data_IF_444616072869
#
_entry.id   IF_444616072869
#
_cell.length_a   1.000
_cell.length_b   1.000
_cell.length_c   1.000
_cell.angle_alpha   90.00
_cell.angle_beta   90.00
_cell.angle_gamma   90.00
#
_symmetry.space_group_name_H-M   'P 1'
#
loop_
_entity.id
_entity.type
_entity.pdbx_description
1 polymer ?
#
# COMPACT_ATOMS: atom_id res chain seq x y z
N UNK A 1 11.71 3.00 -1.49
CA UNK A 1 12.52 2.38 -0.34
C UNK A 1 11.65 1.97 0.63
N UNK A 2 11.20 1.17 0.74
CA UNK A 2 10.65 0.45 2.13
C UNK A 2 10.76 -0.50 3.26
N UNK A 3 11.03 -0.57 4.51
CA UNK A 3 11.99 -1.45 5.69
C UNK A 3 10.96 -2.94 5.60
N UNK A 4 11.63 -3.65 6.00
CA UNK A 4 10.99 -5.26 5.41
C UNK A 4 10.30 -5.68 7.03
N UNK A 5 10.54 -4.99 7.96
CA UNK A 5 9.92 -5.45 9.41
C UNK A 5 9.35 -4.41 10.27
N UNK A 6 8.55 -3.25 9.29
CA UNK A 6 8.00 -2.28 9.49
C UNK A 6 6.69 -2.15 8.96
N UNK A 7 4.99 -1.99 9.98
CA UNK A 7 4.50 -1.31 9.57
C UNK A 7 4.12 0.11 9.57
N UNK A 8 2.83 0.33 8.74
CA UNK A 8 2.16 1.83 9.27
C UNK A 8 2.86 2.71 8.47
N UNK A 9 3.63 2.32 7.09
CA UNK A 9 4.83 3.22 6.76
C UNK A 9 5.27 4.21 6.98
N UNK A 10 5.86 3.49 8.28
CA UNK A 10 7.09 4.48 9.22
C UNK A 10 8.58 3.70 8.31
N UNK A 11 9.33 4.93 8.30
CA UNK A 11 10.35 5.06 7.23
C UNK A 11 10.32 4.45 5.96
N UNK A 12 9.29 4.57 5.47
CA UNK A 12 9.10 4.81 3.82
C UNK A 12 10.09 6.48 3.25
N UNK A 13 10.52 6.18 2.10
CA UNK A 13 11.15 7.11 1.61
C UNK A 13 10.99 7.29 0.37
N UNK A 14 10.61 8.10 -0.70
CA UNK A 14 10.73 7.97 -1.99
C UNK A 14 12.18 8.68 -2.81
N UNK A 15 12.90 8.16 -3.46
CA UNK A 15 13.71 8.84 -4.29
C UNK A 15 14.02 8.67 -5.43
N UNK A 16 14.57 9.63 -6.27
CA UNK A 16 14.90 9.86 -8.07
C UNK A 16 16.00 9.08 -8.15
N UNK A 17 16.98 9.37 -7.64
CA UNK A 17 18.25 9.00 -8.15
C UNK A 17 19.40 8.36 -6.97
N UNK A 18 20.04 7.94 -7.56
CA UNK A 18 21.14 6.54 -6.50
C UNK A 18 22.37 7.51 -5.44
N UNK A 19 22.05 9.03 -5.59
CA UNK A 19 22.89 9.66 -5.18
C UNK A 19 22.17 10.08 -3.61
N UNK A 20 20.92 10.29 -3.75
CA UNK A 20 19.65 10.01 -2.76
C UNK A 20 19.89 9.15 -1.41
N UNK A 21 20.30 8.21 -2.32
CA UNK A 21 20.11 6.83 -1.66
C UNK A 21 21.78 7.03 -0.79
N UNK A 22 22.77 6.75 -1.41
CA UNK A 22 23.89 7.54 -0.83
C UNK A 22 23.82 8.20 0.17
N UNK A 23 23.26 9.12 0.15
CA UNK A 23 23.89 10.42 1.35
C UNK A 23 22.51 9.43 2.89
N UNK A 24 21.39 9.30 2.01
CA UNK A 24 20.37 8.85 3.46
C UNK A 24 20.98 7.63 4.02
N UNK A 25 22.49 6.54 3.25
CA UNK A 25 22.99 5.43 4.04
C UNK A 25 24.01 6.24 4.93
N UNK A 26 24.65 7.65 4.53
CA UNK A 26 25.26 8.25 5.34
C UNK A 26 24.75 8.68 6.24
N UNK A 27 23.68 9.46 6.31
CA UNK A 27 23.36 10.16 7.60
C UNK A 27 22.62 9.21 8.41
N UNK A 28 22.52 7.87 7.85
CA UNK A 28 21.99 6.42 8.97
C UNK A 28 23.03 5.75 9.44
N UNK A 29 24.18 5.96 8.66
CA UNK A 29 25.15 4.92 8.78
C UNK A 29 25.93 5.01 10.05
N UNK A 30 25.59 5.28 11.03
CA UNK A 30 26.00 5.39 12.73
C UNK A 30 25.16 5.48 13.76
N UNK A 31 24.53 4.84 14.32
CA UNK A 31 23.52 4.52 15.45
C UNK A 31 24.59 3.60 16.33
N UNK A 32 25.38 4.10 17.21
CA UNK A 32 26.32 2.90 18.38
C UNK A 32 25.14 1.92 19.34
N UNK A 33 23.81 2.30 19.54
CA UNK A 33 22.92 1.06 19.85
C UNK A 33 22.19 0.40 19.35
N UNK A 34 22.11 0.43 17.46
CA UNK A 34 21.89 -0.67 17.16
C UNK A 34 22.18 -0.21 15.22
N UNK A 35 23.29 -1.43 15.69
CA UNK A 35 24.42 -1.88 14.49
C UNK A 35 23.55 -2.43 13.38
N UNK A 36 22.46 -2.80 13.19
CA UNK A 36 21.39 -3.60 12.22
C UNK A 36 20.91 -2.55 11.66
N UNK A 37 21.16 -1.36 10.58
CA UNK A 37 20.66 -0.75 9.46
C UNK A 37 19.56 -2.05 8.77
N UNK A 38 18.20 -2.04 9.21
CA UNK A 38 17.40 -2.97 8.75
C UNK A 38 17.34 -3.16 7.53
N UNK A 39 17.30 -4.15 7.10
CA UNK A 39 17.15 -4.84 5.69
C UNK A 39 15.92 -4.08 4.63
N UNK A 40 16.22 -3.30 3.63
CA UNK A 40 15.03 -2.51 3.24
C UNK A 40 15.21 -3.25 1.93
N UNK A 41 13.61 -2.69 1.12
CA UNK A 41 13.33 -3.14 -0.44
C UNK A 41 13.41 -1.71 -0.95
N UNK A 42 13.99 -1.70 -2.32
CA UNK A 42 14.18 -0.76 -3.31
C UNK A 42 12.63 -1.44 -3.94
N UNK A 43 11.45 -0.39 -4.30
CA UNK A 43 10.29 -0.81 -5.05
C UNK A 43 10.09 0.15 -5.86
N UNK A 44 9.79 0.19 -7.54
CA UNK A 44 9.71 1.13 -8.27
C UNK A 44 8.24 1.68 -7.93
N UNK A 45 8.35 3.04 -7.64
CA UNK A 45 6.91 4.18 -7.38
C UNK A 45 5.89 4.08 -8.43
N UNK A 46 4.65 3.82 -8.23
CA UNK A 46 3.53 3.91 -9.41
C UNK A 46 3.34 5.53 -9.54
N UNK A 47 4.18 6.04 -9.94
CA UNK A 47 3.65 7.61 -11.02
C UNK A 47 2.44 7.73 -11.32
N UNK A 48 1.62 7.02 -12.11
CA UNK A 48 0.47 7.10 -12.75
C UNK A 48 -0.18 6.25 -12.26
N UNK A 49 -0.86 6.32 -10.87
CA UNK A 49 -1.94 5.75 -10.26
C UNK A 49 -3.99 6.10 -10.42
N UNK A 50 -4.27 5.12 -10.04
CA UNK A 50 -5.56 5.53 -10.74
C UNK A 50 -6.46 6.35 -9.65
N UNK A 51 -6.80 7.30 -10.12
CA UNK A 51 -7.95 8.86 -8.91
C UNK A 51 -9.09 8.45 -9.31
N UNK A 52 -9.64 8.71 -7.81
CA UNK A 52 -10.61 8.89 -7.53
C UNK A 52 -11.11 10.76 -6.84
N UNK A 53 -12.16 11.55 -7.12
CA UNK A 53 -12.02 12.95 -7.19
C UNK A 53 -10.21 13.09 -7.06
N UNK A 54 -9.63 13.10 -7.86
CA UNK A 54 -8.43 13.91 -7.86
C UNK A 54 -7.38 12.83 -6.73
N UNK A 55 -7.71 12.17 -5.53
CA UNK A 55 -7.33 11.35 -4.71
C UNK A 55 -6.85 10.17 -4.86
N UNK A 56 -5.26 9.61 -4.48
CA UNK A 56 -4.77 8.38 -4.41
C UNK A 56 -5.76 7.57 -3.70
N UNK A 57 -5.37 5.90 -4.16
CA UNK A 57 -6.09 5.08 -2.89
C UNK A 57 -5.11 3.73 -3.32
N UNK A 58 -5.36 3.14 -2.40
CA UNK A 58 -5.16 1.76 -2.11
C UNK A 58 -6.06 1.19 -1.75
N UNK A 59 -6.21 -0.25 -2.17
CA UNK A 59 -7.18 -1.54 -1.80
C UNK A 59 -6.65 -2.17 -0.57
N UNK A 60 -7.45 -2.62 0.29
CA UNK A 60 -7.55 -3.54 1.40
C UNK A 60 -8.25 -4.51 1.02
N UNK A 61 -7.68 -5.52 0.58
CA UNK A 61 -9.00 -6.69 0.50
C UNK A 61 -8.53 -8.02 1.62
N UNK A 62 -9.40 -8.70 2.32
CA UNK A 62 -8.98 -9.41 2.96
C UNK A 62 -9.21 -10.78 2.31
N UNK A 63 -8.37 -12.38 2.36
CA UNK A 63 -8.13 -13.37 2.35
C UNK A 63 -7.93 -14.05 3.16
N UNK A 64 -8.74 -15.33 2.98
CA UNK A 64 -8.67 -16.56 4.53
C UNK A 64 -7.65 -17.83 3.47
N UNK A 65 -6.76 -17.90 4.14
CA UNK A 65 -6.39 -19.38 3.70
C UNK A 65 -6.88 -20.27 4.82
N UNK A 66 -7.35 -21.38 4.53
CA UNK A 66 -7.40 -22.50 5.13
C UNK A 66 -6.85 -23.85 4.91
N UNK A 67 -5.71 -23.58 3.71
CA UNK A 67 -5.56 -24.63 3.55
C UNK A 67 -4.36 -24.54 2.42
N UNK A 68 -3.42 -24.54 2.29
CA UNK A 68 -2.44 -24.73 0.86
C UNK A 68 -2.25 -25.94 0.36
N UNK A 69 -2.76 -27.08 0.62
CA UNK A 69 -2.76 -28.65 -0.23
C UNK A 69 -3.80 -29.53 -0.21
N UNK A 70 -5.12 -29.09 -0.32
CA UNK A 70 -5.28 -27.88 -1.42
C UNK A 70 -5.52 -26.84 -1.58
N UNK A 71 -4.83 -25.99 -2.09
CA UNK A 71 -4.78 -24.48 -2.08
C UNK A 71 -6.28 -23.80 -2.06
N UNK A 72 -6.63 -23.63 -0.52
CA UNK A 72 -8.02 -23.28 -0.51
C UNK A 72 -8.46 -21.67 0.25
N UNK A 73 -8.61 -20.97 -0.77
CA UNK A 73 -8.61 -19.45 0.01
C UNK A 73 -10.50 -18.70 -0.22
N UNK A 74 -10.58 -18.23 0.55
CA UNK A 74 -11.86 -17.47 0.57
C UNK A 74 -11.38 -15.94 0.56
N UNK A 75 -12.07 -15.31 -0.12
CA UNK A 75 -12.16 -13.55 -0.42
C UNK A 75 -12.98 -12.95 0.28
N UNK A 76 -12.76 -12.01 1.52
CA UNK A 76 -13.41 -11.62 2.28
C UNK A 76 -14.88 -10.42 1.05
N UNK A 77 -15.89 -10.50 1.35
CA UNK A 77 -16.91 -9.68 0.22
C UNK A 77 -16.67 -8.26 0.10
N UNK A 78 -16.27 -8.11 1.40
CA UNK A 78 -15.73 -6.62 1.66
C UNK A 78 -14.17 -6.50 2.14
N UNK A 79 -14.24 -5.07 1.93
CA UNK A 79 -12.95 -4.73 2.03
C UNK A 79 -12.82 -3.11 1.92
N UNK A 80 -11.55 -2.24 2.34
CA UNK A 80 -11.84 -0.86 1.71
C UNK A 80 -10.84 -0.21 1.22
N UNK A 81 -11.27 0.58 0.42
CA UNK A 81 -10.29 1.94 -0.24
C UNK A 81 -9.70 2.70 0.91
N UNK A 82 -8.38 2.89 1.06
CA UNK A 82 -7.50 3.92 1.50
C UNK A 82 -7.43 4.90 1.06
N UNK A 83 -7.88 6.32 1.18
CA UNK A 83 -7.65 7.61 0.37
C UNK A 83 -6.18 8.77 1.16
N UNK A 84 -5.68 9.09 0.30
CA UNK A 84 -4.70 10.01 1.04
C UNK A 84 -5.99 11.23 0.86
N UNK A 85 -5.47 12.42 1.94
CA UNK A 85 -6.60 13.35 2.36
C UNK A 85 -6.42 14.29 1.02
N UNK A 86 -5.32 14.71 0.53
CA UNK A 86 -4.83 15.67 -0.13
C UNK A 86 -5.36 15.15 -1.76
N UNK A 87 -5.14 15.73 -2.61
CA UNK A 87 -5.03 15.46 -3.92
C UNK A 87 -3.97 15.13 -4.84
N UNK A 88 -3.78 14.50 -5.57
CA UNK A 88 -2.75 13.89 -6.00
C UNK A 88 -2.21 14.90 -7.11
N UNK A 89 -0.39 15.30 -6.53
CA UNK A 89 -0.24 16.61 -7.75
C UNK A 89 1.39 15.26 -8.00
N UNK A 90 1.51 15.14 -9.31
CA UNK A 90 2.87 14.79 -9.59
C UNK A 90 4.20 16.17 -9.99
N UNK A 91 3.64 17.07 -9.89
CA UNK A 91 4.43 18.23 -9.66
C UNK A 91 5.25 18.48 -8.89
N UNK A 92 4.78 18.11 -7.50
CA UNK A 92 5.55 17.73 -6.34
C UNK A 92 6.56 17.34 -5.84
N UNK A 93 6.28 15.34 -7.09
CA UNK A 93 7.62 14.37 -7.15
C UNK A 93 8.28 15.94 -7.69
N UNK A 94 7.83 16.58 -8.86
CA UNK A 94 9.15 17.10 -9.91
C UNK A 94 9.95 18.28 -9.72
N UNK A 95 9.58 18.66 -8.72
CA UNK A 95 9.89 20.03 -7.95
C UNK A 95 10.81 19.68 -7.12
N UNK A 96 11.00 18.89 -6.42
CA UNK A 96 11.94 18.07 -5.11
C UNK A 96 13.60 18.97 -5.46
N UNK A 97 14.01 19.07 -6.26
CA UNK A 97 15.65 19.32 -6.96
C UNK A 97 15.69 20.83 -6.28
N UNK A 98 15.15 21.70 -6.28
CA UNK A 98 15.47 22.94 -6.27
C UNK A 98 16.13 23.89 -5.79
N UNK A 99 15.65 23.60 -4.38
CA UNK A 99 15.48 24.53 -3.24
C UNK A 99 15.93 23.55 -1.53
N UNK A 100 17.27 23.90 -1.37
CA UNK A 100 17.81 23.85 -0.31
C UNK A 100 16.78 23.93 1.14
N UNK A 101 16.39 24.96 1.56
CA UNK A 101 15.79 25.74 2.49
C UNK A 101 14.09 25.31 2.90
N UNK A 102 13.40 24.60 1.67
CA UNK A 102 12.19 24.08 1.94
C UNK A 102 12.03 22.33 2.27
N UNK A 103 13.18 21.90 2.10
CA UNK A 103 13.72 20.00 2.31
C UNK A 103 12.36 19.53 3.46
N UNK A 104 12.37 20.23 4.56
CA UNK A 104 11.50 19.16 5.78
C UNK A 104 10.26 19.42 5.54
N UNK A 105 9.45 20.65 4.84
CA UNK A 105 7.88 20.63 4.80
C UNK A 105 7.64 20.29 3.85
N UNK A 106 8.75 19.94 2.42
CA UNK A 106 8.43 18.86 1.47
C UNK A 106 8.47 17.77 1.76
N UNK A 107 8.89 16.94 2.49
CA UNK A 107 9.18 15.83 3.42
C UNK A 107 8.04 15.26 3.70
N UNK A 108 7.08 16.17 4.38
CA UNK A 108 5.97 15.95 5.04
C UNK A 108 4.76 16.22 4.09
N UNK A 109 4.98 16.75 2.85
CA UNK A 109 3.45 17.13 2.01
C UNK A 109 3.74 15.74 1.11
N UNK A 110 4.72 15.46 0.46
CA UNK A 110 5.00 13.85 -0.02
C UNK A 110 4.85 12.96 0.90
N UNK A 111 4.75 12.75 1.89
CA UNK A 111 4.36 11.58 2.84
C UNK A 111 3.04 11.45 2.54
N UNK A 112 2.08 12.71 2.89
CA UNK A 112 0.90 12.69 3.00
C UNK A 112 -0.34 12.94 1.49
N UNK A 113 0.52 12.58 0.96
CA UNK A 113 0.04 12.73 -0.67
C UNK A 113 0.09 11.21 -1.38
N UNK A 114 1.75 10.86 -1.08
CA UNK A 114 1.77 9.33 -1.77
C UNK A 114 1.48 8.38 -1.11
N UNK A 115 1.39 8.76 0.66
CA UNK A 115 1.08 7.36 1.58
C UNK A 115 -0.25 7.18 2.22
N UNK A 116 -0.76 5.69 1.44
CA UNK A 116 -2.40 6.33 2.03
C UNK A 116 -2.47 5.53 3.20
N UNK A 117 -1.33 5.09 4.00
CA UNK A 117 -1.07 4.51 5.74
C UNK A 117 -1.86 5.32 6.59
N UNK A 118 -2.92 5.05 7.29
CA UNK A 118 -4.04 5.65 8.13
C UNK A 118 -2.65 6.39 9.39
N UNK A 119 -2.30 5.52 9.54
CA UNK A 119 -1.35 6.54 10.67
C UNK A 119 -0.40 7.66 10.19
N UNK A 120 -0.35 7.43 8.85
CA UNK A 120 0.59 8.73 8.67
C UNK A 120 -0.36 10.30 7.98
N UNK A 121 -1.55 9.53 7.76
CA UNK A 121 -2.99 11.00 7.00
C UNK A 121 -3.52 11.50 8.62
N UNK A 122 -3.81 10.48 10.11
CA UNK A 122 -4.12 11.41 10.99
C UNK A 122 -2.80 12.08 11.52
N UNK A 123 -1.81 12.39 11.26
CA UNK A 123 -0.64 13.60 11.49
C UNK A 123 -1.21 14.93 10.94
N UNK A 124 -2.09 15.00 9.89
CA UNK A 124 -2.09 15.97 8.83
C UNK A 124 -3.59 16.67 10.28
N UNK A 125 -2.89 18.39 10.10
CA UNK A 125 -3.33 19.20 10.87
C UNK A 125 -5.02 19.49 10.11
N UNK A 126 -5.23 18.88 9.40
CA UNK A 126 -6.46 18.59 8.46
C UNK A 126 -7.50 17.58 8.19
N UNK A 127 -6.99 16.63 9.43
CA UNK A 127 -8.01 15.24 9.46
C UNK A 127 -9.13 15.36 9.66
N UNK A 128 -10.18 15.55 9.20
CA UNK A 128 -11.93 15.48 9.29
C UNK A 128 -12.11 14.15 9.56
N UNK A 129 -12.24 13.24 10.59
CA UNK A 129 -12.73 12.26 11.39
C UNK A 129 -14.50 11.94 9.98
N UNK A 130 -14.95 12.97 9.90
CA UNK A 130 -16.17 12.81 8.99
C UNK A 130 -16.03 12.74 7.47
N UNK A 131 -14.93 12.94 7.13
CA UNK A 131 -14.79 13.03 5.35
C UNK A 131 -13.95 11.96 4.81
N UNK A 132 -13.76 10.85 5.72
CA UNK A 132 -13.67 9.31 5.58
C UNK A 132 -12.99 8.97 4.27
N UNK A 133 -11.34 9.04 4.81
CA UNK A 133 -10.85 8.35 4.27
C UNK A 133 -10.30 7.26 3.88
N UNK A 134 -11.31 6.39 4.17
CA UNK A 134 -12.21 4.92 3.82
C UNK A 134 -12.86 5.06 2.90
N UNK A 135 -13.60 4.32 1.84
CA UNK A 135 -14.44 3.76 1.15
C UNK A 135 -14.43 2.14 1.17
N UNK A 136 -15.87 1.67 1.28
CA UNK A 136 -16.11 0.34 1.20
C UNK A 136 -15.55 0.17 -0.31
N UNK A 137 -15.49 -0.86 -0.76
CA UNK A 137 -14.96 -1.58 -1.88
C UNK A 137 -16.01 -1.56 -2.64
N UNK A 138 -17.47 -1.96 -2.41
CA UNK A 138 -18.33 -2.37 -2.84
C UNK A 138 -18.77 -0.29 -3.68
N UNK A 139 -18.66 0.26 -2.95
CA UNK A 139 -18.88 2.12 -3.07
C UNK A 139 -18.19 2.17 -4.27
N UNK A 140 -16.39 2.02 -4.08
CA UNK A 140 -15.45 2.43 -4.91
C UNK A 140 -15.60 1.52 -6.46
N UNK A 141 -15.87 0.14 -5.98
CA UNK A 141 -16.54 -0.27 -7.45
C UNK A 141 -17.79 0.47 -8.01
N UNK A 142 -18.64 0.85 -7.74
CA UNK A 142 -19.81 1.07 -8.13
C UNK A 142 -19.50 2.63 -9.01
N UNK A 143 -18.44 2.95 -8.20
CA UNK A 143 -18.16 4.58 -8.72
C UNK A 143 -17.08 4.57 -9.70
N UNK A 144 -16.39 3.08 -9.93
CA UNK A 144 -15.30 3.20 -11.37
C UNK A 144 -16.36 2.60 -12.10
N UNK A 145 -17.45 1.19 -11.88
CA UNK A 145 -18.13 1.30 -13.03
C UNK A 145 -19.04 2.71 -13.68
N UNK A 146 -19.78 3.83 -12.61
CA UNK A 146 -19.96 4.95 -13.44
C UNK A 146 -19.00 5.27 -14.47
N UNK A 147 -17.82 5.36 -14.01
CA UNK A 147 -16.81 6.29 -14.66
C UNK A 147 -16.12 5.44 -15.84
N UNK A 148 -16.04 4.04 -15.99
CA UNK A 148 -14.86 3.16 -17.03
C UNK A 148 -16.18 2.01 -17.23
N UNK A 149 -17.01 1.92 -17.22
CA UNK A 149 -17.68 1.04 -17.85
C UNK A 149 -17.74 -0.43 -16.86
N UNK A 150 -18.85 -0.92 -17.06
CA UNK A 150 -18.85 -2.81 -15.98
C UNK A 150 -17.32 -3.44 -16.59
N UNK A 151 -17.58 -3.21 -17.71
CA UNK A 151 -16.79 -4.62 -18.24
C UNK A 151 -15.28 -4.36 -17.98
N UNK A 152 -14.49 -3.39 -17.85
CA UNK A 152 -13.58 -3.23 -18.00
C UNK A 152 -13.09 -3.08 -16.13
N UNK A 153 -14.00 -2.69 -15.42
CA UNK A 153 -13.77 -3.06 -14.15
C UNK A 153 -13.99 -4.33 -13.40
N UNK A 154 -15.11 -4.73 -14.38
CA UNK A 154 -15.23 -6.71 -13.76
C UNK A 154 -13.73 -7.43 -14.18
N UNK A 155 -12.90 -6.64 -15.17
CA UNK A 155 -11.73 -7.75 -15.85
C UNK A 155 -10.58 -6.66 -15.15
N UNK A 156 -10.41 -5.78 -14.11
CA UNK A 156 -9.75 -5.36 -13.03
C UNK A 156 -9.32 -6.35 -12.05
N UNK A 157 -10.97 -6.38 -11.44
CA UNK A 157 -11.09 -7.09 -10.00
C UNK A 157 -11.30 -8.44 -10.36
N UNK A 158 -11.17 -9.08 -11.08
CA UNK A 158 -11.04 -10.49 -11.70
C UNK A 158 -9.44 -10.43 -11.73
N UNK A 159 -8.19 -9.56 -12.41
CA UNK A 159 -6.53 -9.51 -12.40
C UNK A 159 -6.91 -9.19 -11.09
N UNK A 160 -6.90 -8.85 -9.69
CA UNK A 160 -6.67 -8.33 -8.76
C UNK A 160 -7.35 -9.77 -7.93
N UNK A 161 -7.97 -10.17 -7.73
CA UNK A 161 -8.33 -12.17 -7.41
C UNK A 161 -7.07 -12.72 -7.94
N UNK A 162 -6.70 -13.00 -9.56
CA UNK A 162 -5.79 -13.55 -9.99
C UNK A 162 -4.33 -13.41 -9.41
N UNK A 163 -3.75 -11.85 -8.93
CA UNK A 163 -2.65 -11.83 -7.78
C UNK A 163 -2.67 -12.51 -6.60
N UNK A 164 -3.76 -12.43 -6.22
CA UNK A 164 -4.11 -12.88 -4.88
C UNK A 164 -3.46 -14.05 -4.79
N UNK A 165 -4.24 -15.25 -5.90
CA UNK A 165 -3.93 -16.39 -6.13
C UNK A 165 -2.57 -16.75 -6.42
N UNK A 166 -2.16 -16.31 -7.26
CA UNK A 166 -1.07 -16.41 -7.77
C UNK A 166 0.49 -16.15 -6.15
N UNK A 167 0.22 -14.95 -5.70
CA UNK A 167 1.16 -14.40 -4.29
C UNK A 167 1.24 -15.57 -3.41
N UNK A 168 -0.35 -16.51 -3.19
CA UNK A 168 -0.32 -17.80 -2.23
C UNK A 168 -0.02 -18.73 -2.38
N UNK A 169 0.21 -18.79 -4.32
CA UNK A 169 0.74 -20.33 -5.32
C UNK A 169 1.95 -19.74 -4.80
N UNK A 170 2.60 -18.69 -4.90
CA UNK A 170 3.81 -18.78 -4.79
C UNK A 170 4.79 -19.07 -3.72
N UNK A 171 4.35 -19.67 -2.50
CA UNK A 171 4.55 -19.71 -1.42
C UNK A 171 4.05 -20.91 -0.94
N UNK A 172 3.42 -21.69 -1.48
CA UNK A 172 2.54 -22.77 -1.04
C UNK A 172 3.55 -23.84 -0.68
N UNK A 173 4.18 -24.39 -1.92
CA UNK A 173 5.17 -25.24 -1.39
C UNK A 173 6.20 -25.02 -0.64
N UNK A 174 6.51 -24.07 0.41
CA UNK A 174 7.19 -23.81 1.49
C UNK A 174 6.31 -23.41 2.46
N UNK A 175 5.21 -23.38 3.18
CA UNK A 175 4.09 -23.16 3.91
C UNK A 175 3.84 -24.36 4.63
N UNK A 176 3.78 -24.24 5.73
CA UNK A 176 3.31 -25.76 6.50
C UNK A 176 1.92 -26.12 6.45
N UNK A 177 1.33 -27.38 6.00
CA UNK A 177 0.42 -27.38 5.60
C UNK A 177 -0.68 -28.14 7.21
N UNK A 178 -0.79 -27.20 7.77
CA UNK A 178 -1.61 -28.52 8.89
C UNK A 178 -3.28 -27.93 8.95
N UNK A 179 -3.70 -28.87 9.11
CA UNK A 179 -5.52 -28.81 8.45
C UNK A 179 -6.26 -28.17 9.63
N UNK A 180 -5.76 -27.76 10.62
CA UNK A 180 -6.11 -26.96 12.16
C UNK A 180 -5.89 -25.60 12.03
N UNK A 181 -4.62 -25.25 11.04
CA UNK A 181 -4.52 -23.90 10.96
C UNK A 181 -4.98 -23.60 9.63
N UNK A 182 -5.64 -21.50 10.04
CA UNK A 182 -5.75 -20.79 8.71
C UNK A 182 -4.88 -20.19 8.94
N UNK A 183 -4.99 -19.01 7.87
CA UNK A 183 -4.46 -17.59 7.75
C UNK A 183 -4.92 -16.27 7.22
N UNK A 184 -5.10 -15.29 8.05
CA UNK A 184 -5.95 -14.10 7.62
C UNK A 184 -4.94 -13.26 7.04
N UNK A 185 -4.68 -13.15 5.37
CA UNK A 185 -4.30 -12.28 5.07
C UNK A 185 -4.91 -10.87 4.67
N UNK A 186 -4.06 -9.67 4.87
CA UNK A 186 -4.70 -8.47 4.35
C UNK A 186 -3.62 -8.00 3.04
N UNK A 187 -4.45 -8.24 1.85
CA UNK A 187 -3.83 -7.76 0.51
C UNK A 187 -3.53 -6.22 0.26
N UNK A 188 -2.74 -5.33 -0.11
CA UNK A 188 -2.49 -3.83 0.00
C UNK A 188 -2.49 -4.28 -1.64
N UNK A 189 -3.53 -3.54 -2.39
CA UNK A 189 -3.62 -3.57 -4.02
C UNK A 189 -4.12 -2.10 -4.57
N UNK A 190 -3.03 -1.60 -5.21
CA UNK A 190 -3.18 -0.38 -6.13
C UNK A 190 -3.26 -0.65 -7.58
N UNK A 191 -4.43 0.17 -7.84
CA UNK A 191 -4.49 -0.11 -10.03
C UNK A 191 -3.96 1.79 -10.49
N UNK A 192 -3.48 1.08 -11.56
CA UNK A 192 -2.55 1.97 -12.02
C UNK A 192 -3.97 2.86 -12.85
N UNK A 193 -3.39 3.97 -13.73
CA UNK A 193 -4.28 4.74 -14.59
C UNK A 193 -5.13 4.11 -15.83
N UNK A 194 -4.31 2.31 -15.97
CA UNK A 194 -4.90 1.83 -17.03
C UNK A 194 -6.28 1.04 -16.24
N UNK A 195 -6.44 0.76 -15.15
CA UNK A 195 -6.72 -0.07 -14.31
C UNK A 195 -6.44 -1.49 -13.86
N UNK A 196 -4.81 -1.42 -14.16
CA UNK A 196 -4.11 -2.42 -14.06
C UNK A 196 -4.14 -2.56 -12.46
N UNK A 197 -4.15 -3.75 -11.98
CA UNK A 197 -3.51 -3.65 -10.38
C UNK A 197 -2.34 -4.34 -10.39
N UNK A 198 -1.72 -3.80 -9.46
CA UNK A 198 -0.66 -3.70 -8.63
C UNK A 198 -0.45 -4.14 -7.37
N UNK A 199 0.37 -5.43 -6.71
CA UNK A 199 0.20 -5.85 -5.15
C UNK A 199 1.41 -5.14 -4.66
N UNK A 200 1.29 -4.33 -3.94
CA UNK A 200 1.88 -3.50 -2.69
C UNK A 200 2.94 -4.36 -1.90
N UNK A 201 1.65 -5.19 -1.16
CA UNK A 201 2.37 -5.82 0.17
C UNK A 201 1.59 -6.83 0.65
N UNK A 202 1.13 -7.85 0.91
CA UNK A 202 0.65 -8.72 1.54
C UNK A 202 1.10 -8.88 3.38
N UNK A 203 0.18 -8.40 3.90
CA UNK A 203 0.55 -8.37 5.69
C UNK A 203 -0.11 -9.73 6.13
N UNK A 204 0.40 -10.63 7.34
CA UNK A 204 -0.16 -11.46 8.14
C UNK A 204 -1.08 -10.21 9.14
N UNK A 205 -2.19 -10.44 8.94
CA UNK A 205 -3.17 -9.38 9.86
C UNK A 205 -3.47 -10.37 11.15
N UNK A 206 -2.24 -10.42 11.96
CA UNK A 206 -1.99 -10.64 13.54
C UNK A 206 -2.83 -9.59 14.74
N UNK A 207 -3.35 -8.20 14.07
CA UNK A 207 -4.36 -7.35 14.99
C UNK A 207 -5.87 -7.63 15.40
N UNK A 208 -6.08 -8.58 14.13
CA UNK A 208 -7.51 -9.16 14.67
C UNK A 208 -7.55 -10.44 15.42
N UNK A 209 -7.01 -10.95 15.25
CA UNK A 209 -6.32 -11.61 16.64
C UNK A 209 -6.34 -11.82 18.17
N UNK A 210 -5.94 -10.13 18.30
CA UNK A 210 -5.23 -10.29 19.39
C UNK A 210 -6.52 -9.24 20.30
N UNK A 211 -7.98 -8.79 19.33
CA UNK A 211 -9.00 -8.55 20.13
C UNK A 211 -10.24 -9.69 20.55
N UNK A 212 -9.95 -10.67 20.80
CA UNK A 212 -11.31 -11.39 21.30
C UNK A 212 -10.85 -11.62 22.79
#
# INVERSE_FOLDING_TARGET
MKPIAKSQGKGIFIFRNLKEISQWKNANRYNPENPSAGSYVVQRYISDPLLMGGKKFDMRIYALCTNYQPLSIYLYRTGFARFTHYRYDTDDINNACNNNNKKIIFIYKQKVVHLTNVAIQKTSENYDQKLGGKWLLQTLKLQMISKYGQEKVDEAFYQVQSIIIKALQAVQKVMINDKRCFELYGFDIILDSNLKPWLLESLYDSQYLSRQ
#
